data_IF_517536441557
#
_entry.id   IF_517536441557
#
_cell.length_a   1.000
_cell.length_b   1.000
_cell.length_c   1.000
_cell.angle_alpha   90.00
_cell.angle_beta   90.00
_cell.angle_gamma   90.00
#
_symmetry.space_group_name_H-M   'P 1'
#
loop_
_entity.id
_entity.type
_entity.pdbx_description
1 polymer ?
#
# COMPACT_ATOMS: atom_id res chain seq x y z
N UNK A 1 -30.66 -13.55 2.96
CA UNK A 1 -30.71 -12.69 3.76
C UNK A 1 -28.96 -12.40 4.67
N UNK A 2 -27.66 -13.33 4.25
CA UNK A 2 -26.57 -12.72 4.52
C UNK A 2 -26.04 -11.81 3.52
N UNK A 3 -26.03 -11.77 2.18
CA UNK A 3 -25.76 -11.35 0.81
C UNK A 3 -26.07 -10.24 0.92
N UNK A 4 -27.69 -9.68 1.37
CA UNK A 4 -28.16 -8.33 1.47
C UNK A 4 -27.83 -7.57 2.80
N UNK A 5 -27.71 -8.50 3.28
CA UNK A 5 -26.67 -7.04 4.70
C UNK A 5 -25.79 -6.89 4.17
N UNK A 6 -24.59 -7.95 3.74
CA UNK A 6 -23.44 -7.44 3.55
C UNK A 6 -23.55 -6.26 2.32
N UNK A 7 -24.59 -6.00 1.05
CA UNK A 7 -24.47 -5.22 0.25
C UNK A 7 -24.95 -3.76 0.88
N UNK A 8 -26.06 -3.86 2.31
CA UNK A 8 -26.52 -2.99 2.55
C UNK A 8 -25.43 -1.95 3.60
N UNK A 9 -24.63 -3.09 4.53
CA UNK A 9 -23.48 -2.62 4.88
C UNK A 9 -21.99 -1.59 3.97
N UNK A 10 -21.82 -2.46 2.92
CA UNK A 10 -20.92 -1.74 2.26
C UNK A 10 -21.29 -0.72 1.56
N UNK A 11 -22.40 -0.41 1.07
CA UNK A 11 -22.98 0.63 0.71
C UNK A 11 -23.16 1.56 1.56
N UNK A 12 -23.13 1.54 2.91
CA UNK A 12 -23.45 2.43 3.59
C UNK A 12 -21.83 2.59 4.15
N UNK A 13 -20.75 1.74 4.10
CA UNK A 13 -19.66 2.30 4.30
C UNK A 13 -18.95 3.42 3.30
N UNK A 14 -19.53 3.09 2.38
CA UNK A 14 -19.22 3.97 0.80
C UNK A 14 -19.96 5.15 1.37
N UNK A 15 -21.03 5.44 1.73
CA UNK A 15 -21.29 6.65 1.34
C UNK A 15 -21.24 7.52 2.84
N UNK A 16 -20.80 6.71 4.37
CA UNK A 16 -19.99 6.93 5.34
C UNK A 16 -18.72 8.43 4.53
N UNK A 17 -17.69 6.88 3.88
CA UNK A 17 -16.46 7.68 3.22
C UNK A 17 -16.56 8.58 2.24
N UNK A 18 -17.80 8.42 1.56
CA UNK A 18 -17.89 9.67 0.54
C UNK A 18 -18.03 11.20 1.08
N UNK A 19 -18.91 11.07 2.46
CA UNK A 19 -18.58 12.12 3.25
C UNK A 19 -18.08 12.71 3.87
N UNK A 20 -17.09 11.72 4.55
CA UNK A 20 -15.91 11.95 5.07
C UNK A 20 -14.99 12.92 3.93
N UNK A 21 -14.41 11.93 2.87
CA UNK A 21 -13.97 13.11 1.59
C UNK A 21 -14.83 14.45 1.41
N UNK A 22 -16.05 14.55 1.37
CA UNK A 22 -16.43 15.70 0.81
C UNK A 22 -16.27 16.91 2.46
N UNK A 23 -16.30 16.36 3.37
CA UNK A 23 -15.72 17.20 4.58
C UNK A 23 -14.39 18.11 4.63
N UNK A 24 -13.61 16.84 3.96
CA UNK A 24 -11.82 17.15 3.78
C UNK A 24 -11.65 18.16 2.99
N UNK A 25 -12.19 17.92 1.92
CA UNK A 25 -12.62 18.67 0.65
C UNK A 25 -13.37 20.17 1.22
N UNK A 26 -14.26 20.36 1.71
CA UNK A 26 -14.72 22.15 2.33
C UNK A 26 -13.79 22.75 2.98
N UNK A 27 -13.17 21.68 3.49
CA UNK A 27 -11.89 22.33 4.87
C UNK A 27 -10.53 22.88 4.28
N UNK A 28 -10.29 22.13 3.18
CA UNK A 28 -9.40 22.24 2.67
C UNK A 28 -8.96 23.47 1.52
N UNK A 29 -10.60 23.72 1.07
CA UNK A 29 -10.96 25.19 0.27
C UNK A 29 -11.09 25.79 0.87
N UNK A 30 -11.51 26.24 2.16
CA UNK A 30 -11.50 27.11 3.31
C UNK A 30 -9.90 27.30 3.83
N UNK A 31 -8.89 26.67 3.34
CA UNK A 31 -7.82 26.77 3.90
C UNK A 31 -7.53 26.61 5.51
N UNK A 32 -8.92 26.27 6.27
CA UNK A 32 -8.71 25.90 7.41
C UNK A 32 -8.26 24.26 7.87
N UNK A 33 -6.80 24.98 7.65
CA UNK A 33 -5.79 23.64 7.87
C UNK A 33 -5.98 23.12 9.24
N UNK A 34 -6.51 24.11 10.26
CA UNK A 34 -6.28 24.14 11.94
C UNK A 34 -7.71 23.00 12.12
N UNK A 35 -8.82 23.00 11.70
CA UNK A 35 -9.76 22.38 11.70
C UNK A 35 -10.23 20.92 10.45
N UNK A 36 -8.98 21.04 9.66
CA UNK A 36 -8.51 20.09 8.82
C UNK A 36 -7.70 18.81 9.86
N UNK A 37 -6.75 19.43 9.99
CA UNK A 37 -5.67 18.56 10.61
C UNK A 37 -6.96 18.09 12.03
N UNK A 38 -7.40 18.65 13.08
CA UNK A 38 -7.98 17.92 13.78
C UNK A 38 -9.32 17.31 13.70
N UNK A 39 -9.97 17.42 12.44
CA UNK A 39 -10.85 16.23 11.10
C UNK A 39 -9.87 14.79 11.46
N UNK A 40 -8.99 15.24 10.83
CA UNK A 40 -8.27 14.03 10.34
C UNK A 40 -8.09 13.29 11.37
N UNK A 41 -7.57 13.85 12.41
CA UNK A 41 -6.93 13.30 13.92
C UNK A 41 -8.25 12.55 14.33
N UNK A 42 -8.74 12.86 14.31
CA UNK A 42 -10.20 12.28 14.63
C UNK A 42 -10.33 10.90 14.23
N UNK A 43 -10.20 10.79 12.71
CA UNK A 43 -10.70 9.54 12.20
C UNK A 43 -9.19 9.12 12.23
N UNK A 44 -8.00 8.99 12.68
CA UNK A 44 -6.38 8.54 12.30
C UNK A 44 -6.06 7.55 14.08
N UNK A 45 -6.46 7.64 14.85
CA UNK A 45 -6.48 7.91 16.08
C UNK A 45 -5.26 8.17 16.92
N UNK A 46 -4.86 9.38 16.69
CA UNK A 46 -3.42 10.15 17.19
C UNK A 46 -2.19 9.57 16.47
N UNK A 47 -1.82 9.51 15.77
CA UNK A 47 -0.46 8.61 14.98
C UNK A 47 0.39 10.02 15.61
N UNK A 48 1.17 10.03 16.07
CA UNK A 48 2.60 10.67 16.56
C UNK A 48 3.12 11.36 14.91
N UNK A 49 3.10 12.41 14.62
CA UNK A 49 3.85 12.88 13.53
C UNK A 49 5.48 13.07 13.83
N UNK A 50 5.77 11.81 13.09
CA UNK A 50 7.72 11.29 13.71
C UNK A 50 8.22 12.24 12.24
N UNK A 51 9.38 12.51 12.63
CA UNK A 51 10.22 13.45 11.58
C UNK A 51 9.98 12.92 10.35
N UNK A 52 9.48 13.67 9.32
CA UNK A 52 9.62 13.24 8.25
C UNK A 52 10.78 12.84 7.21
N UNK A 53 10.82 11.65 6.74
CA UNK A 53 11.99 11.63 6.10
C UNK A 53 11.86 11.72 5.36
N UNK A 54 13.04 12.11 4.11
CA UNK A 54 12.54 12.41 2.84
C UNK A 54 13.40 11.09 2.23
N UNK A 55 12.43 9.89 1.10
CA UNK A 55 12.62 9.03 0.65
C UNK A 55 12.56 9.38 -1.07
N UNK A 56 11.85 10.22 -1.45
CA UNK A 56 11.83 10.86 -2.95
C UNK A 56 10.98 12.26 -3.53
N UNK A 57 10.83 12.38 -4.93
CA UNK A 57 10.11 13.50 -5.26
C UNK A 57 9.09 13.81 -5.15
N UNK A 58 8.25 12.40 -5.40
CA UNK A 58 6.64 12.18 -5.06
C UNK A 58 5.98 12.75 -3.71
N UNK A 59 5.46 13.37 -3.93
CA UNK A 59 5.09 13.86 -2.21
C UNK A 59 4.10 12.91 -2.34
N UNK A 60 3.05 12.48 -3.08
CA UNK A 60 2.08 11.02 -2.48
C UNK A 60 2.88 9.91 -1.79
N UNK A 61 3.62 9.42 -2.57
CA UNK A 61 4.98 8.20 -2.08
C UNK A 61 5.57 8.68 -1.29
N UNK A 62 6.02 9.82 -0.92
CA UNK A 62 6.63 10.60 0.12
C UNK A 62 6.15 10.33 1.42
N UNK A 63 4.66 10.32 1.47
CA UNK A 63 3.92 10.95 2.53
C UNK A 63 3.30 9.33 2.77
N UNK A 64 2.93 8.23 1.90
CA UNK A 64 2.98 6.73 2.00
C UNK A 64 3.78 5.81 2.86
N UNK A 65 5.24 6.53 2.05
CA UNK A 65 6.58 5.74 2.69
C UNK A 65 6.65 6.15 4.37
N UNK A 66 6.73 7.71 4.85
CA UNK A 66 6.04 8.43 6.19
C UNK A 66 5.57 7.73 6.77
N UNK A 67 4.42 7.00 6.42
CA UNK A 67 3.49 6.46 7.08
C UNK A 67 3.49 5.09 7.32
N UNK A 68 3.74 4.04 6.37
CA UNK A 68 3.92 2.63 6.62
C UNK A 68 5.75 2.30 7.04
N UNK A 69 6.67 2.81 6.92
CA UNK A 69 8.35 2.53 7.29
C UNK A 69 8.09 2.82 8.98
N UNK A 70 7.91 3.50 9.50
CA UNK A 70 7.65 3.67 10.90
C UNK A 70 7.23 2.26 11.51
N UNK A 71 6.16 2.07 11.14
CA UNK A 71 5.68 1.00 11.42
C UNK A 71 6.21 -0.67 11.41
N UNK A 72 6.78 -0.60 10.33
CA UNK A 72 8.07 -1.87 10.03
C UNK A 72 9.03 -1.72 10.98
N UNK A 73 9.27 -0.57 11.06
CA UNK A 73 10.94 -0.14 11.73
C UNK A 73 10.23 -0.82 13.52
N UNK A 74 8.98 -0.20 14.09
CA UNK A 74 8.31 -0.82 15.23
C UNK A 74 8.37 -1.95 15.81
N UNK A 75 8.44 -2.98 14.53
CA UNK A 75 7.93 -4.17 14.32
C UNK A 75 9.30 -5.03 13.99
N UNK A 76 10.42 -4.14 14.27
CA UNK A 76 12.01 -5.03 14.13
C UNK A 76 11.94 -5.68 12.97
N UNK A 77 11.36 -4.92 11.38
CA UNK A 77 12.07 -5.20 10.29
C UNK A 77 12.65 -4.44 10.06
N UNK A 78 13.90 -4.78 9.08
CA UNK A 78 14.82 -4.26 8.26
C UNK A 78 14.30 -4.06 7.10
N UNK A 79 14.05 -2.74 6.68
CA UNK A 79 13.93 -2.04 5.44
C UNK A 79 14.87 -1.74 4.41
N UNK A 80 14.94 -2.06 3.35
CA UNK A 80 16.05 -1.95 2.40
C UNK A 80 15.16 -1.01 1.05
N UNK A 81 15.14 0.61 0.83
CA UNK A 81 14.33 1.25 0.39
C UNK A 81 15.06 1.82 -1.15
N UNK A 82 14.79 1.35 -2.11
CA UNK A 82 15.36 2.48 -3.51
C UNK A 82 14.44 2.93 -4.24
N UNK A 83 13.96 4.37 -4.08
CA UNK A 83 12.72 4.96 -4.47
C UNK A 83 13.56 5.98 -5.30
N UNK A 84 13.44 6.19 -6.93
CA UNK A 84 14.12 6.83 -7.57
C UNK A 84 12.83 7.25 -9.00
N UNK A 85 11.96 8.16 -8.34
CA UNK A 85 10.71 9.08 -8.67
C UNK A 85 10.92 10.27 -9.29
N UNK A 86 10.21 10.97 -10.62
CA UNK A 86 10.06 12.50 -10.27
C UNK A 86 8.84 12.37 -9.88
N UNK A 87 9.03 13.80 -9.86
CA UNK A 87 8.00 14.69 -9.60
C UNK A 87 6.44 14.20 -10.01
N UNK A 88 6.38 13.84 -11.42
CA UNK A 88 5.43 13.44 -11.62
C UNK A 88 5.28 12.61 -12.25
N UNK A 89 4.30 11.40 -12.89
CA UNK A 89 4.01 10.42 -13.37
C UNK A 89 2.98 10.49 -14.27
N UNK A 90 3.00 9.48 -15.25
CA UNK A 90 1.11 9.53 -16.09
C UNK A 90 0.66 8.39 -15.19
N UNK A 91 1.13 7.71 -14.24
CA UNK A 91 0.43 6.77 -13.16
C UNK A 91 0.02 7.51 -11.97
N UNK A 92 -1.52 7.97 -12.08
CA UNK A 92 -1.90 8.74 -10.52
C UNK A 92 -1.40 8.34 -9.55
N UNK A 93 -1.25 9.19 -8.63
CA UNK A 93 -0.67 9.53 -7.31
C UNK A 93 -1.90 8.12 -6.64
N UNK A 94 -2.99 8.62 -6.83
CA UNK A 94 -4.10 7.25 -5.94
C UNK A 94 -3.17 5.85 -6.49
N UNK A 95 -2.94 5.43 -7.94
CA UNK A 95 -3.14 4.53 -8.15
C UNK A 95 -1.79 3.91 -7.52
N UNK A 96 -0.75 4.56 -8.04
CA UNK A 96 0.46 4.11 -7.62
C UNK A 96 0.83 4.13 -5.89
N UNK A 97 0.07 5.50 -5.15
CA UNK A 97 -0.27 5.09 -3.59
C UNK A 97 -1.11 3.39 -3.34
N UNK A 98 -1.72 2.85 -4.10
CA UNK A 98 -3.18 1.78 -4.15
C UNK A 98 -1.60 0.78 -4.35
N UNK A 99 -0.69 0.70 -5.59
CA UNK A 99 -0.32 -0.53 -5.59
C UNK A 99 0.93 -0.43 -4.44
N UNK A 100 1.37 1.05 -3.81
CA UNK A 100 2.64 0.65 -3.01
C UNK A 100 1.97 0.21 -1.39
N UNK A 101 1.00 0.80 -1.38
CA UNK A 101 0.49 0.58 0.19
C UNK A 101 0.06 -1.09 0.45
N UNK A 102 -0.74 -1.47 -0.76
CA UNK A 102 -0.95 -3.14 -0.49
C UNK A 102 0.61 -4.15 -0.18
N UNK A 103 1.42 -3.60 -1.43
CA UNK A 103 2.90 -4.57 -1.33
C UNK A 103 3.15 -3.86 0.49
N UNK A 104 3.55 -2.84 0.47
CA UNK A 104 4.45 -2.77 1.95
C UNK A 104 3.45 -3.45 3.00
N UNK A 105 1.85 -3.20 3.18
CA UNK A 105 1.03 -4.23 4.25
C UNK A 105 1.44 -5.34 4.54
N UNK A 106 1.73 -5.98 2.76
CA UNK A 106 1.35 -7.70 2.59
C UNK A 106 3.13 -7.95 2.91
N UNK A 107 4.04 -7.80 2.95
CA UNK A 107 5.35 -7.36 3.12
C UNK A 107 5.44 -6.99 4.77
N UNK A 108 4.74 -5.93 5.08
CA UNK A 108 4.94 -6.65 6.57
C UNK A 108 4.18 -6.97 7.22
N UNK A 109 3.11 -7.71 6.68
CA UNK A 109 2.34 -8.77 7.22
C UNK A 109 2.72 -10.18 7.43
N UNK A 110 3.58 -10.19 6.24
CA UNK A 110 4.73 -11.63 6.12
C UNK A 110 5.37 -11.79 6.91
N UNK A 111 6.58 -10.23 6.97
CA UNK A 111 7.02 -10.67 7.98
C UNK A 111 6.98 -10.81 9.23
N UNK A 112 5.77 -10.04 9.84
CA UNK A 112 5.51 -10.75 10.96
C UNK A 112 5.13 -12.44 11.76
N UNK A 113 5.46 -12.75 10.57
CA UNK A 113 5.16 -14.74 10.35
C UNK A 113 6.39 -15.12 10.52
N UNK A 114 7.46 -14.44 10.80
CA UNK A 114 8.75 -14.74 11.22
C UNK A 114 9.57 -14.61 12.22
N UNK A 115 10.47 -15.00 13.02
CA UNK A 115 11.13 -14.50 13.93
C UNK A 115 11.89 -12.65 13.92
N UNK A 116 12.06 -12.15 14.64
CA UNK A 116 12.21 -10.62 14.64
C UNK A 116 14.06 -10.51 13.54
N UNK A 117 14.49 -11.59 14.00
CA UNK A 117 15.95 -11.60 13.60
C UNK A 117 16.10 -11.50 11.90
N UNK A 118 14.94 -12.46 11.40
CA UNK A 118 14.44 -12.93 9.91
C UNK A 118 13.64 -11.48 9.21
N UNK A 119 13.38 -10.78 10.00
CA UNK A 119 12.30 -9.79 8.55
C UNK A 119 12.83 -8.94 8.02
N UNK A 120 12.86 -8.90 6.85
CA UNK A 120 13.46 -8.00 6.14
C UNK A 120 12.46 -8.14 4.82
N UNK A 121 12.64 -6.23 4.70
CA UNK A 121 11.72 -6.21 3.60
C UNK A 121 12.64 -5.30 2.75
N UNK A 122 12.56 -5.57 1.56
CA UNK A 122 13.20 -4.74 -0.06
C UNK A 122 12.35 -4.40 -0.88
N UNK A 123 12.50 -2.86 -1.21
CA UNK A 123 11.23 -2.58 -2.28
C UNK A 123 12.16 -1.31 -3.02
N UNK A 124 12.11 -1.53 -4.24
CA UNK A 124 12.66 -0.95 -5.30
C UNK A 124 11.63 -0.23 -6.50
N UNK A 125 11.63 0.83 -6.64
CA UNK A 125 10.77 2.08 -7.08
C UNK A 125 11.64 2.63 -8.01
N UNK A 126 11.51 2.39 -9.25
CA UNK A 126 12.46 3.06 -10.29
C UNK A 126 11.55 3.47 -11.31
N UNK A 127 12.20 4.60 -12.43
CA UNK A 127 11.79 4.68 -14.03
C UNK A 127 12.96 4.34 -14.67
N UNK A 128 12.75 4.00 -15.55
CA UNK A 128 13.84 3.34 -16.46
C UNK A 128 13.31 4.53 -18.28
N UNK A 129 14.74 5.08 -18.37
CA UNK A 129 14.55 6.05 -19.92
C UNK A 129 12.88 6.67 -19.94
N UNK A 130 12.37 7.22 -19.03
CA UNK A 130 10.96 7.72 -18.63
C UNK A 130 10.08 6.65 -19.66
N UNK A 131 10.08 5.60 -19.52
CA UNK A 131 9.50 4.69 -20.61
C UNK A 131 8.72 3.78 -19.34
N UNK A 132 9.34 3.51 -18.14
CA UNK A 132 8.55 2.55 -17.39
C UNK A 132 9.05 2.50 -16.52
N UNK A 133 8.58 2.52 -15.10
CA UNK A 133 8.12 2.07 -13.83
C UNK A 133 8.01 1.11 -13.71
N UNK A 134 9.20 0.38 -12.48
CA UNK A 134 10.26 -0.80 -12.00
C UNK A 134 9.79 -0.93 -10.71
N UNK A 135 8.42 -1.48 -10.05
CA UNK A 135 8.19 -2.11 -8.48
C UNK A 135 8.75 -3.18 -8.21
N UNK A 136 9.97 -3.49 -7.60
CA UNK A 136 10.20 -5.16 -7.28
C UNK A 136 10.20 -4.43 -5.67
N UNK A 137 9.61 -5.77 -5.22
CA UNK A 137 9.47 -5.64 -3.72
C UNK A 137 9.51 -7.18 -3.58
N UNK A 138 10.54 -7.54 -2.30
CA UNK A 138 10.85 -8.81 -1.34
C UNK A 138 10.65 -9.22 -0.24
N UNK A 139 9.75 -10.21 0.56
CA UNK A 139 9.92 -10.13 1.76
C UNK A 139 10.31 -11.12 2.67
N UNK A 140 10.86 -11.75 3.69
CA UNK A 140 10.51 -12.43 4.13
C UNK A 140 9.03 -12.89 4.94
N UNK A 141 8.68 -14.42 4.67
CA UNK A 141 7.72 -14.95 5.33
C UNK A 141 7.95 -16.09 5.97
N UNK A 142 7.25 -17.23 6.21
CA UNK A 142 6.89 -18.35 6.47
C UNK A 142 7.12 -19.58 5.96
N UNK A 143 6.96 -19.13 4.42
CA UNK A 143 6.62 -20.14 3.39
C UNK A 143 5.31 -20.80 3.19
N UNK A 144 4.37 -20.62 4.14
CA UNK A 144 2.94 -20.78 4.01
C UNK A 144 2.53 -19.78 2.78
N UNK A 145 1.91 -20.65 1.73
CA UNK A 145 0.86 -20.12 0.80
C UNK A 145 -0.23 -20.53 0.26
N UNK A 146 -1.99 -19.94 0.05
CA UNK A 146 -2.53 -20.48 0.05
C UNK A 146 -2.82 -20.05 -1.43
N UNK A 147 -3.03 -21.24 -2.53
CA UNK A 147 -3.64 -20.83 -4.22
C UNK A 147 -4.50 -21.47 -4.42
N UNK A 148 -5.02 -20.68 -4.85
CA UNK A 148 -6.63 -21.18 -6.25
C UNK A 148 -6.17 -20.97 -7.88
N UNK A 149 -5.90 -21.86 -8.53
CA UNK A 149 -6.11 -21.80 -9.85
C UNK A 149 -4.91 -20.59 -10.03
N UNK A 150 -3.61 -20.79 -9.58
CA UNK A 150 -2.49 -20.09 -9.27
C UNK A 150 -2.62 -18.26 -9.01
N UNK A 151 -4.01 -18.45 -8.52
CA UNK A 151 -3.63 -17.15 -7.79
C UNK A 151 -3.68 -17.48 -6.16
N UNK A 152 -2.92 -16.19 -5.77
CA UNK A 152 -2.26 -16.29 -4.41
C UNK A 152 -4.01 -15.68 -3.40
N UNK A 153 -4.12 -16.86 -2.71
CA UNK A 153 -5.14 -16.32 -1.47
C UNK A 153 -5.17 -16.19 -0.04
N UNK A 154 -5.65 -15.30 0.50
CA UNK A 154 -5.20 -14.46 1.61
C UNK A 154 -4.95 -16.30 2.68
N UNK A 155 -4.11 -15.78 3.72
CA UNK A 155 -3.91 -16.81 5.01
C UNK A 155 -4.10 -16.51 6.22
N UNK A 156 -4.98 -14.68 5.82
CA UNK A 156 -4.87 -14.19 7.24
C UNK A 156 -6.78 -14.67 7.64
N UNK A 157 -6.80 -14.90 9.34
CA UNK A 157 -7.99 -15.55 9.56
C UNK A 157 -9.12 -14.24 8.79
N UNK A 158 -9.24 -12.79 9.02
CA UNK A 158 -9.89 -12.00 9.30
C UNK A 158 -9.94 -11.25 7.18
N UNK A 159 -8.66 -11.74 6.23
CA UNK A 159 -8.48 -10.76 5.58
C UNK A 159 -9.38 -11.24 4.22
N UNK A 160 -9.42 -10.29 3.35
CA UNK A 160 -10.86 -10.54 2.59
C UNK A 160 -9.70 -10.70 1.05
N UNK A 161 -8.41 -11.07 1.34
CA UNK A 161 -7.28 -10.90 0.17
C UNK A 161 -7.76 -10.24 -1.25
N UNK A 162 -7.85 -9.16 -0.85
CA UNK A 162 -8.01 -8.58 -2.06
C UNK A 162 -7.12 -7.93 -2.78
N UNK A 163 -6.01 -7.08 -1.48
CA UNK A 163 -4.61 -6.54 -1.82
C UNK A 163 -3.69 -6.79 -2.87
N UNK A 164 -3.67 -7.75 -3.48
CA UNK A 164 -2.69 -8.68 -4.46
C UNK A 164 -3.94 -8.57 -5.92
N UNK A 165 -5.17 -8.58 -5.79
CA UNK A 165 -6.36 -8.59 -6.53
C UNK A 165 -6.17 -7.12 -7.38
N UNK A 166 -6.15 -6.22 -6.45
CA UNK A 166 -6.19 -4.91 -5.81
C UNK A 166 -4.99 -4.31 -6.97
N UNK A 167 -3.83 -4.86 -6.53
CA UNK A 167 -2.62 -4.74 -7.39
C UNK A 167 -2.71 -5.02 -8.86
N UNK A 168 -3.21 -5.84 -9.36
CA UNK A 168 -3.17 -6.91 -10.74
C UNK A 168 -4.31 -5.61 -11.26
N UNK A 169 -5.30 -5.55 -10.79
CA UNK A 169 -6.39 -4.64 -11.41
C UNK A 169 -5.96 -3.42 -12.02
N UNK A 170 -5.33 -2.86 -11.07
CA UNK A 170 -4.59 -1.51 -10.88
C UNK A 170 -3.50 -1.37 -11.90
N UNK A 171 -2.62 -2.11 -12.03
CA UNK A 171 -1.74 -2.41 -12.66
C UNK A 171 -1.83 -2.66 -14.30
N UNK A 172 -3.03 -3.55 -14.88
CA UNK A 172 -3.87 -3.94 -15.84
C UNK A 172 -4.64 -2.38 -16.28
N UNK A 173 -4.92 -1.52 -15.63
CA UNK A 173 -5.78 -0.30 -16.18
C UNK A 173 -4.61 0.67 -16.71
N UNK A 174 -3.36 0.64 -16.99
CA UNK A 174 -1.98 1.28 -17.08
C UNK A 174 -1.54 -0.01 -18.50
N UNK A 175 -1.98 -1.10 -18.90
CA UNK A 175 -1.22 -2.10 -19.80
C UNK A 175 0.18 -2.23 -18.86
N UNK A 176 0.01 -2.24 -17.74
CA UNK A 176 1.30 -3.54 -16.88
C UNK A 176 1.13 -4.63 -16.94
N UNK A 177 2.27 -5.16 -16.36
CA UNK A 177 1.99 -6.36 -15.96
C UNK A 177 2.76 -6.73 -14.40
N UNK A 178 2.31 -8.03 -13.65
CA UNK A 178 2.76 -8.03 -12.20
C UNK A 178 2.89 -9.48 -12.17
N UNK A 179 4.13 -9.93 -11.95
CA UNK A 179 3.94 -11.45 -11.52
C UNK A 179 4.51 -11.45 -10.23
N UNK A 180 3.99 -12.04 -9.05
CA UNK A 180 3.73 -12.74 -7.93
C UNK A 180 4.16 -14.14 -7.48
N UNK A 181 5.51 -14.27 -6.83
CA UNK A 181 5.98 -15.71 -6.78
C UNK A 181 6.55 -15.73 -5.63
N UNK A 182 7.17 -16.59 -5.05
CA UNK A 182 7.65 -17.16 -3.49
C UNK A 182 8.43 -18.47 -3.82
N UNK A 183 9.60 -18.32 -2.66
CA UNK A 183 10.31 -19.53 -2.07
C UNK A 183 9.79 -19.93 -0.89
N UNK A 184 10.53 -20.95 -0.05
CA UNK A 184 10.76 -21.33 1.28
C UNK A 184 10.46 -19.83 2.32
N UNK A 185 10.73 -18.66 1.88
CA UNK A 185 11.36 -18.00 3.10
C UNK A 185 11.04 -16.80 2.55
N UNK A 186 10.68 -16.33 1.52
CA UNK A 186 10.58 -15.35 0.62
C UNK A 186 9.14 -15.20 -0.49
N UNK A 187 9.08 -14.03 0.04
CA UNK A 187 7.52 -13.43 -1.53
C UNK A 187 8.38 -12.90 -1.93
N UNK A 188 7.62 -12.43 -3.55
CA UNK A 188 8.33 -11.36 -4.37
C UNK A 188 7.21 -11.09 -5.25
N UNK A 189 7.16 -9.57 -5.29
CA UNK A 189 6.58 -9.02 -6.41
C UNK A 189 7.32 -8.17 -7.50
N UNK A 190 6.56 -8.35 -8.36
CA UNK A 190 7.43 -7.91 -9.89
C UNK A 190 6.48 -7.20 -10.19
N UNK A 191 6.39 -5.55 -10.93
CA UNK A 191 5.68 -5.07 -11.27
C UNK A 191 6.36 -3.93 -12.17
N UNK A 192 6.21 -4.24 -13.88
CA UNK A 192 5.93 -3.04 -14.95
C UNK A 192 5.47 -2.43 -15.08
N UNK A 193 5.21 -0.86 -15.43
CA UNK A 193 4.20 -0.19 -15.98
C UNK A 193 4.64 0.96 -16.94
N UNK A 194 4.33 0.35 -18.19
CA UNK A 194 4.58 1.23 -19.55
C UNK A 194 4.07 3.09 -18.66
N UNK A 195 5.00 4.09 -19.01
CA UNK A 195 4.78 5.33 -18.45
C UNK A 195 5.02 6.44 -19.76
#
# INVERSE_FOLDING_TARGET
LKQCKYMEDTARARHDFRHTLHTLKILSAKEDFSSLNQYLDRYLNEFPVNETVFYCKNNSVNALLNYLIPSALEADIHTDLKIILPDSLPVSDIDLCSILGNILENAINGCMTVSAENRNIQLSVITRHDTYLYIVATNTFNGIVRKNNSQYLTTRPNGHGIGLTSIQITVEKYNGTVQFSNDDSRFYADIMIPI
#
